data_IF_564217671961
#
_entry.id   IF_564217671961
#
_cell.length_a   1.000
_cell.length_b   1.000
_cell.length_c   1.000
_cell.angle_alpha   90.00
_cell.angle_beta   90.00
_cell.angle_gamma   90.00
#
_symmetry.space_group_name_H-M   'P 1'
#
loop_
_entity.id
_entity.type
_entity.pdbx_description
1 polymer ?
#
# COMPACT_ATOMS: atom_id res chain seq x y z
N UNK A 1 29.33 -32.71 7.60
CA UNK A 1 29.76 -31.72 6.99
C UNK A 1 28.67 -30.62 6.73
N UNK A 2 27.81 -29.67 7.00
CA UNK A 2 26.92 -29.17 5.75
C UNK A 2 27.64 -28.57 5.27
N UNK A 3 27.65 -28.72 3.84
CA UNK A 3 28.32 -27.32 3.01
C UNK A 3 27.01 -26.09 2.95
N UNK A 4 27.66 -25.08 3.06
CA UNK A 4 26.96 -23.71 3.01
C UNK A 4 26.81 -23.67 1.48
N UNK A 5 25.08 -24.14 1.07
CA UNK A 5 24.46 -23.78 0.29
C UNK A 5 24.06 -22.65 -0.07
N UNK A 6 24.47 -21.83 -1.08
CA UNK A 6 23.90 -20.38 -1.33
C UNK A 6 22.38 -20.83 -1.27
N UNK A 7 21.16 -19.95 -0.84
CA UNK A 7 20.12 -19.64 -0.78
C UNK A 7 19.81 -19.28 -2.25
N UNK A 8 18.58 -20.68 -2.86
CA UNK A 8 18.46 -19.83 -4.68
C UNK A 8 17.90 -18.57 -4.59
N UNK A 9 18.31 -18.63 -5.66
CA UNK A 9 18.35 -17.29 -6.65
C UNK A 9 16.71 -17.00 -6.64
N UNK A 10 15.62 -15.98 -5.50
CA UNK A 10 14.61 -16.02 -5.44
C UNK A 10 13.88 -16.15 -3.97
N UNK A 11 14.60 -16.75 -3.09
CA UNK A 11 14.43 -16.95 -1.93
C UNK A 11 14.60 -15.24 -0.96
N UNK A 12 14.42 -14.45 -1.62
CA UNK A 12 13.69 -12.75 -0.89
C UNK A 12 12.72 -12.85 -0.83
N UNK A 13 13.07 -13.51 0.73
CA UNK A 13 11.74 -13.28 1.63
C UNK A 13 11.54 -11.88 1.89
N UNK A 14 10.31 -11.05 0.91
CA UNK A 14 10.24 -10.23 1.24
C UNK A 14 9.83 -9.74 2.44
N UNK A 15 10.51 -8.50 3.63
CA UNK A 15 10.20 -8.32 4.66
C UNK A 15 8.73 -8.20 4.96
N UNK A 16 8.04 -7.74 5.78
CA UNK A 16 6.54 -7.52 6.37
C UNK A 16 6.78 -5.63 5.74
N UNK A 17 8.26 -5.20 6.13
CA UNK A 17 8.23 -4.12 5.69
C UNK A 17 7.82 -3.46 4.23
N UNK A 18 8.78 -4.25 4.01
CA UNK A 18 8.90 -4.04 2.42
C UNK A 18 8.01 -4.23 1.52
N UNK A 19 6.74 -5.60 2.05
CA UNK A 19 5.52 -5.10 1.86
C UNK A 19 4.90 -4.13 2.06
N UNK A 20 4.68 -3.51 3.49
CA UNK A 20 3.99 -2.61 3.97
C UNK A 20 4.16 -1.46 3.04
N UNK A 21 5.51 -1.01 2.87
CA UNK A 21 5.87 0.40 1.75
C UNK A 21 5.44 -0.12 0.71
N UNK A 22 5.41 -1.59 -0.06
CA UNK A 22 5.21 -1.21 -1.63
C UNK A 22 3.01 -1.28 -1.37
N UNK A 23 2.42 -1.70 -0.40
CA UNK A 23 1.40 -1.34 -0.44
C UNK A 23 0.79 0.42 -0.10
N UNK A 24 1.42 0.28 0.63
CA UNK A 24 1.67 2.28 0.73
C UNK A 24 1.81 3.44 -0.48
N UNK A 25 2.72 2.96 -1.30
CA UNK A 25 3.33 2.82 -2.83
C UNK A 25 1.95 2.75 -3.55
N UNK A 26 1.28 1.84 -3.38
CA UNK A 26 0.30 1.70 -4.56
C UNK A 26 -1.14 2.10 -3.97
N UNK A 27 -1.67 2.24 -2.88
CA UNK A 27 -2.52 3.11 -1.96
C UNK A 27 -2.17 5.00 -2.59
N UNK A 28 -0.85 5.56 -2.69
CA UNK A 28 -0.61 6.56 -3.84
C UNK A 28 -1.07 7.01 -5.03
N UNK A 29 -1.12 5.73 -5.60
CA UNK A 29 -1.58 5.32 -6.80
C UNK A 29 -3.03 5.48 -7.31
N UNK A 30 -3.90 4.59 -6.63
CA UNK A 30 -5.16 4.42 -6.30
C UNK A 30 -5.64 5.75 -5.71
N UNK A 31 -5.11 6.45 -4.86
CA UNK A 31 -5.70 7.70 -4.85
C UNK A 31 -5.73 8.82 -6.25
N UNK A 32 -4.47 8.48 -6.37
CA UNK A 32 -4.34 9.61 -8.05
C UNK A 32 -5.30 9.17 -8.22
N UNK A 33 -5.62 8.06 -8.87
CA UNK A 33 -6.35 7.65 -9.95
C UNK A 33 -7.87 7.97 -9.55
N UNK A 34 -8.12 8.26 -8.11
CA UNK A 34 -9.92 8.21 -7.57
C UNK A 34 -9.17 9.82 -7.72
N UNK A 35 -9.23 10.67 -7.30
CA UNK A 35 -8.55 12.26 -7.21
C UNK A 35 -8.95 12.84 -9.06
N UNK A 36 -8.31 12.14 -9.63
CA UNK A 36 -8.75 11.99 -11.35
C UNK A 36 -9.59 12.09 -11.95
N UNK A 37 -10.38 10.91 -11.13
CA UNK A 37 -11.60 10.42 -11.57
C UNK A 37 -13.05 11.43 -11.37
N UNK A 38 -12.82 12.24 -9.90
CA UNK A 38 -13.72 13.10 -9.67
C UNK A 38 -13.43 14.32 -10.84
N UNK A 39 -12.37 14.58 -11.09
CA UNK A 39 -11.90 15.62 -12.03
C UNK A 39 -12.70 15.34 -13.14
N UNK A 40 -12.88 14.52 -14.08
CA UNK A 40 -12.99 14.12 -15.34
C UNK A 40 -14.82 14.20 -15.03
N UNK A 41 -14.98 13.25 -14.21
CA UNK A 41 -15.98 13.19 -14.13
C UNK A 41 -16.98 14.14 -13.18
N UNK A 42 -17.03 15.22 -12.75
CA UNK A 42 -17.63 16.18 -11.48
C UNK A 42 -19.07 16.24 -11.10
N UNK A 43 -20.04 15.42 -12.25
CA UNK A 43 -21.39 15.66 -12.11
C UNK A 43 -22.03 14.23 -11.89
N UNK A 44 -21.35 13.05 -12.10
CA UNK A 44 -21.55 11.77 -12.51
C UNK A 44 -22.32 11.23 -11.09
N UNK A 45 -23.39 10.42 -10.70
CA UNK A 45 -23.76 9.61 -9.47
C UNK A 45 -22.25 9.22 -8.89
N UNK A 46 -21.88 8.28 -9.77
CA UNK A 46 -20.40 7.40 -9.14
C UNK A 46 -19.28 8.56 -8.14
N UNK A 47 -19.76 9.88 -8.12
CA UNK A 47 -18.37 11.03 -7.42
C UNK A 47 -18.82 10.63 -5.76
N UNK A 48 -19.89 10.09 -5.43
CA UNK A 48 -20.20 10.00 -3.88
C UNK A 48 -19.08 8.99 -4.02
N UNK A 49 -19.34 7.98 -4.49
CA UNK A 49 -18.45 6.71 -4.67
C UNK A 49 -17.29 6.54 -4.44
N UNK A 50 -16.58 7.94 -5.17
CA UNK A 50 -15.04 7.68 -5.71
C UNK A 50 -14.62 8.78 -4.31
N UNK A 51 -15.63 9.77 -4.09
CA UNK A 51 -15.02 10.09 -2.47
C UNK A 51 -15.11 9.22 -1.45
N UNK A 52 -15.88 8.56 -0.82
CA UNK A 52 -16.09 7.53 -0.38
C UNK A 52 -14.48 6.34 -0.59
N UNK A 53 -14.45 6.30 -1.77
CA UNK A 53 -13.41 5.46 -1.96
C UNK A 53 -12.06 6.31 -1.80
N UNK A 54 -11.88 7.52 -1.80
CA UNK A 54 -10.65 8.41 -1.54
C UNK A 54 -10.53 8.32 0.12
N UNK A 55 -11.29 8.56 0.90
CA UNK A 55 -11.57 8.21 2.16
C UNK A 55 -11.13 7.13 2.68
N UNK A 56 -11.24 6.13 1.99
CA UNK A 56 -10.90 4.80 2.80
C UNK A 56 -9.59 4.47 2.65
N UNK A 57 -9.23 4.84 1.06
CA UNK A 57 -7.69 4.94 1.20
C UNK A 57 -6.92 5.71 1.87
N UNK A 58 -7.29 7.00 2.15
CA UNK A 58 -6.69 7.88 3.23
C UNK A 58 -6.42 7.05 4.55
N UNK A 59 -7.73 5.77 5.04
CA UNK A 59 -7.50 5.44 6.37
C UNK A 59 -7.03 4.31 6.29
N UNK A 60 -6.81 3.33 5.02
CA UNK A 60 -5.92 2.43 4.91
C UNK A 60 -4.43 3.18 5.27
N UNK A 61 -4.20 4.16 4.36
CA UNK A 61 -2.61 4.47 4.61
C UNK A 61 -2.33 4.91 6.11
N UNK A 62 -3.53 5.33 6.76
CA UNK A 62 -2.70 5.27 8.40
C UNK A 62 -3.13 4.56 8.97
N UNK A 63 -3.43 3.41 8.38
CA UNK A 63 -3.44 1.64 9.20
C UNK A 63 -1.92 0.98 8.81
N UNK A 64 -1.35 1.72 7.79
CA UNK A 64 -0.44 1.01 7.07
C UNK A 64 0.96 1.78 8.01
N UNK A 65 0.78 2.95 7.96
CA UNK A 65 1.81 4.04 8.87
C UNK A 65 1.40 3.18 9.98
N UNK A 66 0.46 3.22 10.62
CA UNK A 66 0.91 2.38 12.78
C UNK A 66 1.16 0.60 12.42
N UNK A 67 0.70 0.14 11.21
CA UNK A 67 1.83 -1.20 11.12
C UNK A 67 2.87 -1.19 10.87
N UNK A 68 3.49 -0.32 10.03
CA UNK A 68 4.99 0.10 10.17
C UNK A 68 5.60 0.70 11.27
N UNK A 69 5.44 1.67 12.02
CA UNK A 69 5.70 1.99 13.17
C UNK A 69 6.01 0.71 14.22
N UNK A 70 4.96 -0.28 13.91
CA UNK A 70 5.45 -1.31 14.91
C UNK A 70 5.75 -2.66 14.31
N UNK A 71 6.52 -2.79 12.81
CA UNK A 71 7.49 -3.25 12.55
C UNK A 71 8.59 -2.35 13.14
N UNK A 72 9.29 -1.56 12.97
CA UNK A 72 10.46 -1.08 13.05
C UNK A 72 11.07 -0.82 14.47
N UNK A 73 9.05 -0.85 15.62
CA UNK A 73 9.81 -0.84 16.60
C UNK A 73 9.61 -2.67 17.52
N UNK A 74 10.15 -3.43 16.80
CA UNK A 74 10.66 -4.63 16.71
C UNK A 74 11.87 -5.48 16.46
N UNK A 75 12.74 -4.55 15.40
CA UNK A 75 13.92 -4.43 14.96
C UNK A 75 14.70 -3.73 15.95
#
# INVERSE_FOLDING_TARGET
>A
MLKIVPDPPGATKQSLEDVLIQISEYMVCALTIAQQTVLLHSSAPGQVLTLATMHEIENAQNLIEVALSKVQLKH
#
